data_IF_692916893491
#
_entry.id   IF_692916893491
#
_cell.length_a   1.000
_cell.length_b   1.000
_cell.length_c   1.000
_cell.angle_alpha   90.00
_cell.angle_beta   90.00
_cell.angle_gamma   90.00
#
_symmetry.space_group_name_H-M   'P 1'
#
loop_
_entity.id
_entity.type
_entity.pdbx_description
1 polymer ?
#
# COMPACT_ATOMS: atom_id res chain seq x y z
N UNK A 1 -21.77 -1.75 -6.35
CA UNK A 1 -20.76 -2.59 -5.00
C UNK A 1 -19.47 -2.55 -5.15
N UNK A 2 -18.38 -2.94 -4.22
CA UNK A 2 -17.16 -2.87 -4.13
C UNK A 2 -17.17 -5.01 -4.61
N UNK A 3 -16.17 -4.24 -5.56
CA UNK A 3 -16.00 -6.26 -5.82
C UNK A 3 -14.33 -6.55 -5.22
N UNK A 4 -13.81 -7.46 -5.25
CA UNK A 4 -12.94 -8.18 -4.45
C UNK A 4 -11.81 -7.79 -5.86
N UNK A 5 -10.34 -7.66 -5.57
CA UNK A 5 -9.73 -7.49 -6.01
C UNK A 5 -7.94 -8.20 -5.67
N UNK A 6 -7.23 -8.55 -6.03
CA UNK A 6 -6.10 -9.86 -6.20
C UNK A 6 -5.20 -7.85 -5.63
N UNK A 7 -4.10 -8.42 -4.33
CA UNK A 7 -3.70 -7.36 -3.70
C UNK A 7 -2.68 -6.25 -4.90
N UNK A 8 -2.00 -7.19 -5.35
CA UNK A 8 -0.43 -7.78 -6.57
C UNK A 8 -1.51 -6.60 -7.98
N UNK A 9 -2.78 -6.81 -7.86
CA UNK A 9 -3.62 -6.16 -9.21
C UNK A 9 -3.18 -4.34 -8.84
N UNK A 10 -3.00 -3.76 -8.09
CA UNK A 10 -3.05 -2.57 -7.52
C UNK A 10 -1.56 -1.64 -8.42
N UNK A 11 -2.31 -0.70 -9.25
CA UNK A 11 -1.18 0.23 -10.38
C UNK A 11 0.05 0.83 -9.39
N UNK A 12 0.98 1.16 -10.04
CA UNK A 12 1.81 1.85 -9.24
C UNK A 12 1.52 3.01 -9.27
N UNK A 13 0.54 3.99 -9.98
CA UNK A 13 0.12 5.27 -9.27
C UNK A 13 -0.85 4.55 -8.39
N UNK A 14 -2.01 3.80 -7.77
CA UNK A 14 -2.21 3.37 -6.85
C UNK A 14 -1.50 3.54 -5.50
N UNK A 15 -0.60 2.92 -5.35
CA UNK A 15 0.50 2.74 -4.88
C UNK A 15 1.28 4.03 -4.12
N UNK A 16 1.39 5.25 -5.21
CA UNK A 16 2.16 6.41 -5.10
C UNK A 16 0.94 7.21 -4.80
N UNK A 17 0.15 7.41 -5.47
CA UNK A 17 -0.63 8.16 -4.28
C UNK A 17 -0.77 7.93 -2.89
N UNK A 18 -1.35 6.69 -2.26
CA UNK A 18 -1.33 6.07 -0.89
C UNK A 18 -0.02 6.31 -0.43
N UNK A 19 1.34 6.01 -1.07
CA UNK A 19 2.20 6.48 -0.06
C UNK A 19 2.28 7.73 0.40
N UNK A 20 1.88 8.95 -0.60
CA UNK A 20 1.98 10.28 -0.44
C UNK A 20 0.93 10.88 0.15
N UNK A 21 0.01 9.74 0.68
CA UNK A 21 -0.83 10.39 1.82
C UNK A 21 -0.70 9.74 3.24
N UNK A 22 -0.23 8.77 3.13
CA UNK A 22 0.56 8.09 4.36
C UNK A 22 1.87 9.44 4.55
N UNK A 23 2.64 9.60 4.31
CA UNK A 23 3.95 10.28 4.10
C UNK A 23 4.06 11.39 2.98
N UNK A 24 3.63 12.31 3.72
CA UNK A 24 3.25 13.58 2.66
C UNK A 24 4.86 14.26 2.29
N UNK A 25 5.82 14.21 3.09
CA UNK A 25 6.85 14.94 2.39
C UNK A 25 7.64 13.81 1.43
N UNK A 26 7.12 12.64 1.22
CA UNK A 26 7.51 11.84 -0.31
C UNK A 26 7.33 12.37 -1.44
N UNK A 27 8.99 13.08 -1.70
CA UNK A 27 8.76 13.65 -3.27
C UNK A 27 8.46 12.40 -4.29
N UNK A 28 9.60 11.10 -4.39
CA UNK A 28 9.09 10.11 -5.13
C UNK A 28 9.28 8.92 -4.58
N UNK A 29 8.43 7.83 -5.42
CA UNK A 29 8.37 6.73 -5.06
C UNK A 29 8.57 5.90 -6.57
N UNK A 30 9.75 4.61 -5.99
CA UNK A 30 10.57 4.31 -7.35
C UNK A 30 10.81 2.65 -6.93
N UNK A 31 11.08 1.99 -7.77
CA UNK A 31 11.27 0.09 -7.67
C UNK A 31 10.28 -0.62 -7.20
N UNK A 32 9.05 0.01 -7.60
CA UNK A 32 7.68 -0.79 -7.30
C UNK A 32 8.03 -2.34 -7.79
N UNK A 33 7.99 -3.05 -6.58
CA UNK A 33 8.60 -4.38 -7.30
C UNK A 33 7.42 -4.99 -6.44
N UNK A 34 7.07 -6.41 -7.00
CA UNK A 34 5.61 -7.23 -6.74
C UNK A 34 6.26 -8.83 -6.73
N UNK A 35 6.19 -9.35 -5.47
CA UNK A 35 6.31 -10.53 -5.23
C UNK A 35 4.99 -11.44 -4.59
N UNK A 36 4.72 -11.98 -6.01
CA UNK A 36 4.21 -13.16 -5.62
C UNK A 36 4.02 -14.36 -4.92
N UNK A 37 4.98 -14.88 -4.50
CA UNK A 37 5.51 -16.02 -3.52
C UNK A 37 5.37 -15.47 -2.11
N UNK A 38 5.42 -14.53 -1.33
CA UNK A 38 4.95 -13.77 -0.44
C UNK A 38 3.69 -12.39 -0.35
N UNK A 39 3.02 -12.49 -1.78
CA UNK A 39 1.98 -11.83 -2.12
C UNK A 39 2.35 -10.27 -1.33
N UNK A 40 3.59 -9.70 -1.55
CA UNK A 40 4.12 -8.26 -1.04
C UNK A 40 4.24 -7.38 -2.43
N UNK A 41 3.94 -6.08 -2.19
CA UNK A 41 4.77 -5.19 -2.91
C UNK A 41 5.77 -4.28 -2.28
N UNK A 42 7.20 -4.14 -3.04
CA UNK A 42 7.98 -3.08 -2.46
C UNK A 42 8.18 -2.20 -2.64
N UNK A 43 8.36 -0.87 -2.56
CA UNK A 43 9.24 0.18 -2.95
C UNK A 43 10.11 1.15 -1.95
N UNK A 44 11.01 1.75 -3.28
CA UNK A 44 11.63 2.68 -2.40
C UNK A 44 11.09 4.16 -2.15
N UNK A 45 11.47 5.01 -1.26
CA UNK A 45 10.35 6.52 -1.06
C UNK A 45 12.21 7.12 -0.67
N UNK A 46 11.90 8.29 -1.30
CA UNK A 46 13.01 9.26 -0.66
C UNK A 46 12.05 10.97 -0.60
N UNK A 47 12.40 11.15 0.71
CA UNK A 47 11.69 12.09 1.16
C UNK A 47 12.89 13.74 0.31
N UNK A 48 14.04 13.88 -0.14
CA UNK A 48 14.97 14.48 -0.67
C UNK A 48 15.22 14.40 -2.04
N UNK A 49 14.75 14.93 -3.58
CA UNK A 49 15.69 14.15 -4.22
C UNK A 49 16.91 14.23 -4.79
N UNK A 50 17.61 15.27 -3.97
CA UNK A 50 18.90 15.69 -4.17
C UNK A 50 19.94 14.73 -3.51
N UNK A 51 18.97 13.95 -2.55
CA UNK A 51 20.13 13.07 -1.33
C UNK A 51 19.53 11.70 -1.39
N UNK A 52 19.25 10.60 -2.90
CA UNK A 52 18.59 9.43 -3.08
C UNK A 52 18.94 8.09 -1.85
N UNK A 53 20.50 8.87 -1.89
CA UNK A 53 21.16 7.73 -0.36
C UNK A 53 20.54 7.60 1.02
N UNK A 54 19.47 8.67 0.92
CA UNK A 54 19.05 9.00 2.09
C UNK A 54 17.14 8.31 2.06
N UNK A 55 16.60 7.21 0.95
CA UNK A 55 15.26 6.66 0.70
C UNK A 55 15.13 5.58 1.67
N UNK A 56 14.64 5.11 1.87
CA UNK A 56 13.73 3.95 2.86
C UNK A 56 13.04 2.99 1.86
N UNK A 57 13.14 1.99 2.00
CA UNK A 57 12.54 0.93 1.32
C UNK A 57 11.16 0.20 2.04
N UNK A 58 10.00 0.44 1.59
CA UNK A 58 8.66 0.34 2.53
C UNK A 58 8.36 -1.44 1.97
N UNK A 59 7.66 -2.24 2.69
CA UNK A 59 7.46 -3.68 2.42
C UNK A 59 5.66 -3.41 2.69
N UNK A 60 5.03 -3.62 1.37
CA UNK A 60 3.33 -3.06 1.79
C UNK A 60 2.60 -4.34 1.64
N UNK A 61 2.09 -5.28 2.74
CA UNK A 61 0.51 -6.30 2.52
C UNK A 61 0.01 -5.79 2.79
N UNK A 62 -1.02 -7.13 2.71
CA UNK A 62 -2.51 -6.83 3.39
C UNK A 62 -3.03 -6.34 4.94
N UNK A 63 -1.54 -6.34 5.30
CA UNK A 63 -1.70 -6.34 7.07
C UNK A 63 -1.46 -5.07 7.49
N UNK A 64 -0.37 -4.33 6.64
CA UNK A 64 0.47 -3.22 7.03
C UNK A 64 1.58 -2.93 5.90
N UNK A 65 2.03 -1.79 6.62
CA UNK A 65 3.35 -1.25 5.88
C UNK A 65 4.50 -2.00 6.97
N UNK A 66 5.43 -2.46 6.53
CA UNK A 66 7.19 -2.06 7.24
C UNK A 66 7.83 -1.89 6.85
N UNK A 67 8.77 -1.65 7.33
CA UNK A 67 9.57 -0.22 7.42
C UNK A 67 10.85 -0.35 8.02
N UNK A 68 12.09 -0.44 7.91
CA UNK A 68 13.62 -0.39 8.22
C UNK A 68 13.52 0.66 9.25
N UNK A 69 13.31 1.64 9.15
CA UNK A 69 14.06 2.83 9.87
C UNK A 69 13.19 3.44 10.99
N UNK A 70 11.58 3.10 11.25
CA UNK A 70 10.63 3.89 11.87
C UNK A 70 9.50 2.70 12.02
N UNK A 71 8.34 3.01 12.70
CA UNK A 71 7.02 2.29 13.04
C UNK A 71 5.74 3.62 12.48
N UNK A 72 5.13 2.72 11.84
CA UNK A 72 3.80 3.45 11.60
C UNK A 72 2.44 3.82 12.86
N UNK A 73 2.33 5.09 12.70
CA UNK A 73 1.31 5.06 13.94
C UNK A 73 0.18 4.69 13.40
N UNK A 74 -1.07 4.24 14.28
CA UNK A 74 -2.21 3.70 14.21
C UNK A 74 -3.10 4.68 12.91
N UNK A 75 -2.87 5.96 13.44
CA UNK A 75 -3.37 6.59 12.02
C UNK A 75 -3.26 6.38 10.54
N UNK A 76 -1.76 6.09 10.41
CA UNK A 76 -1.14 5.70 8.62
C UNK A 76 -1.94 4.32 8.35
N UNK A 77 -1.77 3.58 9.55
CA UNK A 77 -1.84 2.05 9.45
C UNK A 77 -3.95 2.23 9.27
N UNK A 78 -4.50 3.09 9.55
CA UNK A 78 -5.81 2.86 9.40
C UNK A 78 -5.49 3.58 8.04
N UNK A 79 -5.40 4.70 7.66
CA UNK A 79 -5.08 5.09 6.35
C UNK A 79 -4.84 3.88 5.10
N UNK A 80 -3.88 2.80 5.28
CA UNK A 80 -3.58 1.72 4.39
C UNK A 80 -4.93 1.17 4.61
N UNK A 81 -5.68 0.56 5.81
CA UNK A 81 -6.50 -0.48 5.63
C UNK A 81 -8.04 0.16 4.62
N UNK A 82 -7.92 1.42 5.35
CA UNK A 82 -9.25 2.02 4.55
C UNK A 82 -8.84 2.15 2.79
N UNK A 83 -7.74 2.37 2.30
CA UNK A 83 -7.53 2.18 0.76
C UNK A 83 -7.64 1.31 0.25
N UNK A 84 -6.96 -0.28 1.37
CA UNK A 84 -7.02 -1.53 0.53
C UNK A 84 -8.60 -1.51 0.68
N UNK A 85 -9.45 -1.47 1.62
CA UNK A 85 -11.18 -1.57 1.14
C UNK A 85 -11.46 -0.84 0.42
N UNK A 86 -11.12 0.65 -0.38
CA UNK A 86 -11.78 0.87 -0.55
C UNK A 86 -11.46 0.35 -2.48
N UNK A 87 -10.28 -0.02 -2.77
CA UNK A 87 -9.92 -0.67 -3.43
C UNK A 87 -9.88 -1.77 -3.79
N UNK A 88 -10.95 -2.48 -3.15
CA UNK A 88 -11.48 -4.01 -3.25
C UNK A 88 -10.24 -4.77 -2.67
N UNK A 89 -9.00 -4.60 -2.06
CA UNK A 89 -8.17 -5.60 -1.89
C UNK A 89 -8.31 -5.98 -0.56
N UNK A 90 -9.59 -5.71 0.37
CA UNK A 90 -9.93 -6.52 1.21
C UNK A 90 -10.51 -7.91 1.47
N UNK A 91 -9.98 -8.80 2.39
CA UNK A 91 -10.18 -10.33 2.26
C UNK A 91 -11.51 -10.70 2.62
N UNK A 92 -12.62 -9.68 3.14
CA UNK A 92 -13.38 -9.57 3.80
C UNK A 92 -14.43 -9.37 2.60
N UNK A 93 -13.94 -8.59 1.33
CA UNK A 93 -14.93 -8.85 -0.12
C UNK A 93 -14.92 -10.06 -0.87
N UNK A 94 -13.78 -10.77 -0.66
CA UNK A 94 -13.54 -12.56 -1.34
C UNK A 94 -15.15 -13.06 -1.07
N UNK A 95 -15.86 -13.66 -1.74
CA UNK A 95 -16.70 -14.83 -1.73
C UNK A 95 -17.69 -14.05 -0.40
N UNK A 96 -18.15 -13.06 -0.36
CA UNK A 96 -18.59 -12.55 0.63
C UNK A 96 -20.31 -12.77 0.36
N UNK A 97 -20.60 -13.50 1.45
CA UNK A 97 -22.51 -13.91 0.97
C UNK A 97 -23.44 -12.67 0.99
N UNK A 98 -23.07 -11.76 1.94
CA UNK A 98 -23.72 -10.39 2.05
C UNK A 98 -23.53 -9.19 1.20
N UNK A 99 -22.56 -10.02 0.39
CA UNK A 99 -22.21 -8.26 -1.06
C UNK A 99 -23.47 -9.00 -1.91
N UNK A 100 -23.86 -9.87 -1.85
CA UNK A 100 -25.38 -10.13 -3.15
C UNK A 100 -26.57 -9.11 -3.20
N UNK A 101 -26.54 -8.70 -2.16
CA UNK A 101 -28.02 -7.54 -1.67
C UNK A 101 -28.23 -6.16 -2.43
N UNK A 102 -28.14 -6.31 -4.14
CA UNK A 102 -29.15 -5.00 -4.26
C UNK A 102 -30.02 -5.61 -5.67
#
# INVERSE_FOLDING_TARGET
MLKYREFLDLTDEEIEFIIKEIFPYTRCVNNIERDKESNQISCDIYIMEEYPEFGDTLDLSLNGIDTHDFVLTSKELLKWKQFLLAKGCDYRLKDNPYMEEC
#
